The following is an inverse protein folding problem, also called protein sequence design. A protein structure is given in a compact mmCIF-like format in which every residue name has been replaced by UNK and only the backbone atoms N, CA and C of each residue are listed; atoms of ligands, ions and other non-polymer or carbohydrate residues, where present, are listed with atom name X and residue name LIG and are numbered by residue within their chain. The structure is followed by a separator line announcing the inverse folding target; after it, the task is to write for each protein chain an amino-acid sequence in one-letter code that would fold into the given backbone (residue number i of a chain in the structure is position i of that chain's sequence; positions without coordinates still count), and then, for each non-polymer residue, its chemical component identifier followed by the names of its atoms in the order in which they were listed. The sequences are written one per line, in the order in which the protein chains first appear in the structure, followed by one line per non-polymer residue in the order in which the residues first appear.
data_IF_527446877847
#
_entry.id   IF_527446877847
#
_cell.length_a   1.000
_cell.length_b   1.000
_cell.length_c   1.000
_cell.angle_alpha   90.00
_cell.angle_beta   90.00
_cell.angle_gamma   90.00
#
_symmetry.space_group_name_H-M   'P 1'
#
loop_
_entity.id
_entity.type
_entity.pdbx_description
1 polymer ?
#
# COMPACT_ATOMS: atom_id res chain seq x y z
N UNK A 1 68.87 -54.81 -56.90
CA UNK A 1 68.17 -53.37 -57.41
C UNK A 1 67.19 -53.24 -57.59
N UNK A 2 66.97 -51.48 -57.35
CA UNK A 2 65.67 -51.28 -57.17
C UNK A 2 64.62 -51.38 -56.17
N UNK A 3 64.67 -50.66 -55.07
CA UNK A 3 63.60 -50.33 -54.48
C UNK A 3 62.25 -49.80 -54.73
N UNK A 4 61.49 -50.04 -54.59
CA UNK A 4 59.86 -49.46 -54.20
C UNK A 4 59.20 -49.42 -52.85
N UNK A 5 59.21 -47.87 -52.43
CA UNK A 5 58.86 -47.48 -51.09
C UNK A 5 56.88 -47.29 -51.66
N UNK A 6 55.90 -47.94 -50.73
CA UNK A 6 54.73 -47.46 -50.72
C UNK A 6 54.74 -46.74 -49.52
N UNK A 7 54.24 -45.23 -50.03
CA UNK A 7 53.95 -44.25 -49.07
C UNK A 7 52.50 -44.52 -48.90
N UNK A 8 52.19 -44.87 -47.37
CA UNK A 8 51.07 -44.80 -46.86
C UNK A 8 50.48 -43.71 -46.67
N UNK A 9 49.31 -42.98 -47.02
CA UNK A 9 48.50 -42.05 -46.85
C UNK A 9 47.03 -42.03 -45.96
N UNK A 10 47.30 -41.98 -44.62
CA UNK A 10 46.35 -41.64 -43.48
C UNK A 10 45.36 -40.83 -43.27
N UNK A 11 44.64 -40.78 -44.45
CA UNK A 11 43.03 -39.80 -43.55
C UNK A 11 42.66 -39.82 -42.25
N UNK A 12 42.69 -38.43 -41.87
CA UNK A 12 42.54 -38.32 -41.11
C UNK A 12 41.15 -37.84 -40.95
N UNK A 13 39.93 -38.61 -40.86
CA UNK A 13 38.61 -37.99 -40.64
C UNK A 13 38.37 -37.27 -39.75
N UNK A 14 37.96 -35.82 -39.31
CA UNK A 14 37.58 -35.07 -38.70
C UNK A 14 36.04 -35.42 -38.15
N UNK A 15 35.76 -36.02 -37.54
CA UNK A 15 33.87 -36.41 -37.27
C UNK A 15 34.12 -34.41 -36.30
N UNK A 16 33.11 -33.72 -37.31
CA UNK A 16 32.25 -32.60 -36.85
C UNK A 16 31.11 -32.82 -35.94
N UNK A 17 31.33 -32.81 -34.82
CA UNK A 17 29.89 -33.42 -33.60
C UNK A 17 29.27 -32.14 -33.79
N UNK A 18 28.56 -31.54 -34.71
CA UNK A 18 27.42 -30.66 -34.60
C UNK A 18 26.62 -31.01 -33.34
N UNK A 19 26.56 -30.35 -32.32
CA UNK A 19 25.64 -30.70 -31.29
C UNK A 19 24.34 -29.90 -31.51
N UNK A 20 23.25 -30.24 -32.12
CA UNK A 20 22.10 -29.66 -32.28
C UNK A 20 21.52 -29.20 -31.03
N UNK A 21 22.20 -28.18 -30.44
CA UNK A 21 21.40 -27.43 -29.60
C UNK A 21 19.35 -27.35 -29.80
N UNK A 22 18.96 -28.07 -29.33
CA UNK A 22 17.31 -27.91 -29.74
C UNK A 22 16.69 -26.88 -29.28
N UNK A 23 15.76 -26.02 -29.50
CA UNK A 23 15.30 -24.86 -29.37
C UNK A 23 15.27 -24.69 -27.59
N UNK A 24 15.49 -24.39 -26.70
CA UNK A 24 15.67 -24.58 -25.40
C UNK A 24 13.94 -24.49 -25.39
N UNK A 25 13.29 -24.62 -24.57
CA UNK A 25 11.98 -24.40 -24.52
C UNK A 25 11.69 -22.91 -23.51
N UNK A 26 11.36 -22.13 -24.33
CA UNK A 26 11.36 -20.85 -23.51
C UNK A 26 10.57 -20.83 -22.54
N UNK A 27 11.23 -20.79 -21.27
CA UNK A 27 10.84 -20.72 -19.60
C UNK A 27 9.38 -20.40 -19.66
N UNK A 28 8.63 -21.10 -19.14
CA UNK A 28 7.62 -20.30 -18.83
C UNK A 28 7.24 -19.06 -18.20
N UNK A 29 6.23 -18.17 -18.61
CA UNK A 29 6.26 -17.10 -18.33
C UNK A 29 5.85 -17.18 -16.66
N UNK A 30 6.61 -16.27 -15.50
CA UNK A 30 6.10 -15.42 -14.80
C UNK A 30 5.13 -15.19 -14.53
N UNK A 31 3.65 -15.57 -13.81
CA UNK A 31 2.40 -15.06 -13.68
C UNK A 31 2.03 -14.55 -12.96
N UNK A 32 1.96 -13.20 -12.70
CA UNK A 32 1.43 -11.88 -11.37
C UNK A 32 0.17 -11.89 -11.91
N UNK A 33 -0.94 -12.74 -10.99
CA UNK A 33 -2.16 -11.67 -10.47
C UNK A 33 -2.21 -10.15 -9.65
N UNK A 34 -3.14 -9.40 -10.49
CA UNK A 34 -3.49 -8.49 -9.66
C UNK A 34 -4.93 -8.34 -9.48
N UNK A 35 -5.54 -8.01 -8.31
CA UNK A 35 -7.01 -7.81 -8.31
C UNK A 35 -6.91 -6.56 -7.58
N UNK A 36 -8.45 -5.87 -8.01
CA UNK A 36 -8.50 -4.22 -7.38
C UNK A 36 -9.72 -4.29 -7.78
N UNK A 37 -10.21 -3.09 -6.92
CA UNK A 37 -11.42 -2.58 -7.56
C UNK A 37 -11.45 -1.31 -8.65
N UNK A 38 -11.53 -2.49 -10.11
CA UNK A 38 -11.84 -1.34 -11.57
C UNK A 38 -12.62 -0.48 -11.78
N UNK A 39 -13.89 -0.69 -11.04
CA UNK A 39 -14.84 -0.16 -11.31
C UNK A 39 -15.74 -0.06 -9.61
N UNK A 40 -16.76 1.25 -9.89
CA UNK A 40 -17.59 1.26 -8.49
C UNK A 40 -16.83 2.59 -8.03
N UNK A 41 -17.13 2.55 -7.01
CA UNK A 41 -16.50 4.01 -5.66
C UNK A 41 -15.69 4.12 -5.72
N UNK A 42 -14.55 2.57 -5.77
CA UNK A 42 -12.89 2.80 -5.52
C UNK A 42 -12.23 2.38 -6.92
N UNK A 43 -12.79 2.83 -7.93
CA UNK A 43 -12.24 2.68 -9.35
C UNK A 43 -11.07 3.48 -9.66
N UNK A 44 -10.90 4.56 -8.89
CA UNK A 44 -9.72 5.88 -9.32
C UNK A 44 -8.49 4.97 -8.62
N UNK A 45 -9.06 4.50 -7.23
CA UNK A 45 -7.93 4.09 -6.41
C UNK A 45 -7.10 2.70 -6.97
N UNK A 46 -7.98 1.37 -7.49
CA UNK A 46 -7.89 0.28 -8.41
C UNK A 46 -6.77 0.88 -9.71
N UNK A 47 -7.30 1.75 -10.19
CA UNK A 47 -6.83 2.56 -11.47
C UNK A 47 -5.05 2.87 -11.30
N UNK A 48 -5.22 3.99 -10.20
CA UNK A 48 -3.76 4.32 -9.98
C UNK A 48 -3.19 3.01 -8.55
N UNK A 49 -3.72 2.08 -8.43
CA UNK A 49 -3.30 0.77 -8.20
C UNK A 49 -2.25 0.46 -9.67
N UNK A 50 -3.50 -0.36 -10.48
CA UNK A 50 -2.83 -1.28 -11.37
C UNK A 50 -1.98 -0.29 -12.61
N UNK A 51 -1.67 1.18 -12.70
CA UNK A 51 -0.96 1.90 -13.32
C UNK A 51 0.20 2.01 -12.08
N UNK A 52 0.48 2.21 -10.89
CA UNK A 52 1.89 2.02 -10.42
C UNK A 52 2.47 0.66 -10.73
N UNK A 53 1.86 -0.70 -10.42
CA UNK A 53 2.30 -1.73 -10.68
C UNK A 53 2.74 -2.15 -12.03
N UNK A 54 2.23 -1.50 -13.00
CA UNK A 54 2.11 -1.81 -15.00
C UNK A 54 3.85 -0.59 -15.27
N UNK A 55 4.21 0.60 -14.04
CA UNK A 55 5.25 1.18 -14.06
C UNK A 55 6.06 0.43 -14.08
N UNK A 56 5.99 -0.44 -12.40
CA UNK A 56 7.13 -1.11 -12.28
C UNK A 56 7.70 -2.24 -13.18
N UNK A 57 6.76 -3.03 -13.88
CA UNK A 57 6.90 -4.36 -14.74
C UNK A 57 7.47 -3.57 -16.12
N UNK A 58 6.86 -2.00 -16.49
CA UNK A 58 7.78 -1.89 -17.41
C UNK A 58 8.84 -1.22 -17.52
N UNK A 59 9.54 -0.80 -16.40
CA UNK A 59 10.63 -0.58 -15.58
C UNK A 59 11.60 -1.84 -15.81
N UNK A 60 10.90 -2.97 -15.94
CA UNK A 60 12.03 -4.43 -15.93
C UNK A 60 11.81 -5.19 -17.49
N UNK A 61 10.95 -4.00 -18.42
CA UNK A 61 10.43 -4.60 -19.77
C UNK A 61 9.56 -5.87 -19.30
N UNK A 62 8.67 -6.40 -18.40
CA UNK A 62 8.27 -7.57 -18.18
C UNK A 62 9.25 -8.73 -18.03
N UNK A 63 9.82 -8.43 -17.53
CA UNK A 63 11.25 -9.51 -17.62
C UNK A 63 11.82 -9.86 -16.03
N UNK A 64 11.92 -11.05 -15.83
CA UNK A 64 13.10 -11.11 -14.03
C UNK A 64 13.30 -12.21 -14.31
N UNK A 65 14.35 -12.92 -14.01
CA UNK A 65 15.36 -14.02 -13.78
C UNK A 65 15.54 -14.75 -15.22
N UNK A 66 15.17 -14.17 -16.37
CA UNK A 66 15.66 -14.33 -17.71
C UNK A 66 14.00 -15.12 -18.36
N UNK A 67 13.15 -14.66 -17.79
CA UNK A 67 11.63 -15.61 -17.79
C UNK A 67 10.91 -13.94 -18.44
N UNK A 68 9.90 -14.09 -19.00
CA UNK A 68 8.67 -13.05 -19.06
C UNK A 68 8.21 -12.75 -18.01
N UNK A 69 7.48 -12.09 -17.83
CA UNK A 69 6.12 -11.61 -16.47
C UNK A 69 5.25 -11.48 -17.62
N UNK A 70 4.09 -12.38 -16.81
CA UNK A 70 3.05 -12.03 -17.80
C UNK A 70 1.65 -11.23 -16.33
N UNK A 71 0.95 -10.34 -16.36
CA UNK A 71 0.32 -9.86 -15.84
C UNK A 71 -0.93 -9.88 -15.75
N UNK A 72 -1.42 -10.70 -15.01
CA UNK A 72 -2.96 -10.85 -15.18
C UNK A 72 -3.74 -10.22 -14.70
N UNK A 73 -4.96 -9.40 -14.43
CA UNK A 73 -5.66 -8.24 -14.30
C UNK A 73 -7.17 -8.58 -13.71
N UNK A 74 -7.91 -8.63 -12.20
CA UNK A 74 -9.17 -8.98 -12.06
C UNK A 74 -10.01 -7.83 -11.59
N UNK A 75 -11.00 -7.31 -12.13
CA UNK A 75 -12.14 -6.54 -11.29
C UNK A 75 -12.51 -7.07 -9.83
N UNK A 76 -12.23 -6.79 -8.78
CA UNK A 76 -12.91 -7.29 -7.32
C UNK A 76 -14.50 -6.88 -7.20
N UNK A 77 -15.16 -5.70 -8.48
CA UNK A 77 -15.96 -4.55 -7.75
C UNK A 77 -16.35 -3.95 -6.40
N UNK A 78 -14.96 -4.57 -5.81
CA UNK A 78 -15.30 -3.66 -4.07
C UNK A 78 -16.34 -5.30 -3.65
N UNK A 79 -16.45 -6.28 -4.21
CA UNK A 79 -17.26 -7.13 -3.75
C UNK A 79 -16.34 -8.61 -3.14
N UNK A 80 -16.44 -9.45 -2.15
CA UNK A 80 -15.87 -10.24 -1.47
C UNK A 80 -16.23 -11.26 -2.54
N UNK A 81 -17.92 -11.64 -2.83
CA UNK A 81 -18.23 -13.11 -3.29
C UNK A 81 -17.69 -13.21 -5.02
N UNK A 82 -16.85 -11.95 -5.51
CA UNK A 82 -17.00 -10.97 -6.91
C UNK A 82 -15.06 -11.72 -6.94
N UNK A 83 -14.63 -11.11 -5.60
CA UNK A 83 -13.32 -11.71 -5.62
C UNK A 83 -12.77 -13.00 -5.16
N UNK A 84 -13.78 -13.41 -4.29
CA UNK A 84 -13.47 -14.92 -4.15
C UNK A 84 -13.40 -15.75 -5.89
N UNK A 85 -14.88 -15.82 -6.47
CA UNK A 85 -14.38 -16.31 -7.96
C UNK A 85 -13.26 -15.30 -8.74
N UNK A 86 -13.21 -14.61 -8.67
CA UNK A 86 -11.93 -14.06 -9.21
C UNK A 86 -10.55 -14.52 -9.05
N UNK A 87 -10.06 -14.92 -7.67
CA UNK A 87 -9.21 -15.64 -6.99
C UNK A 87 -9.09 -17.06 -7.58
N UNK A 88 -9.83 -17.60 -7.77
CA UNK A 88 -10.39 -18.93 -7.68
C UNK A 88 -9.94 -18.97 -9.77
N UNK A 89 -10.03 -18.33 -10.20
CA UNK A 89 -9.96 -18.31 -12.07
C UNK A 89 -7.91 -18.45 -11.64
N UNK A 90 -7.55 -17.00 -11.32
CA UNK A 90 -5.95 -16.66 -11.14
C UNK A 90 -5.87 -18.10 -10.55
N UNK A 91 -5.86 -18.37 -9.14
CA UNK A 91 -5.30 -19.68 -8.99
C UNK A 91 -5.18 -20.89 -10.07
N UNK A 92 -6.62 -21.34 -9.78
CA UNK A 92 -6.93 -22.96 -10.92
C UNK A 92 -6.77 -22.45 -12.02
N UNK A 93 -7.04 -21.88 -12.98
CA UNK A 93 -7.43 -21.88 -14.09
C UNK A 93 -5.63 -21.29 -14.80
N UNK A 94 -5.26 -19.73 -14.54
CA UNK A 94 -4.46 -19.03 -14.79
C UNK A 94 -3.33 -19.34 -14.21
N UNK A 95 -3.17 -20.49 -13.09
CA UNK A 95 -1.87 -20.66 -12.13
C UNK A 95 -0.73 -19.75 -11.73
N UNK A 96 -1.46 -18.17 -11.18
CA UNK A 96 -0.21 -17.64 -11.07
C UNK A 96 0.61 -17.98 -10.00
N UNK A 97 2.18 -17.68 -10.22
CA UNK A 97 2.72 -17.74 -8.86
C UNK A 97 3.15 -16.91 -7.72
N UNK A 98 2.36 -15.54 -7.98
CA UNK A 98 2.53 -14.52 -6.81
C UNK A 98 1.43 -13.48 -7.10
N UNK A 99 0.57 -13.14 -6.15
CA UNK A 99 -0.57 -12.42 -6.03
C UNK A 99 -0.17 -10.79 -5.58
N UNK A 100 -1.13 -9.90 -6.27
CA UNK A 100 -0.92 -8.31 -5.61
C UNK A 100 -2.13 -7.70 -5.66
N UNK A 101 -2.34 -6.43 -4.95
CA UNK A 101 -2.82 -5.91 -5.22
C UNK A 101 -4.00 -5.61 -3.67
N UNK A 102 -5.74 -5.82 -4.19
CA UNK A 102 -6.61 -6.01 -3.20
C UNK A 102 -6.94 -4.62 -1.90
N UNK A 103 -7.47 -4.01 -2.31
CA UNK A 103 -7.74 -2.92 -1.35
C UNK A 103 -8.69 -2.83 -0.06
N UNK A 104 -9.52 -3.52 -0.64
CA UNK A 104 -10.86 -3.12 0.53
C UNK A 104 -10.81 -4.53 1.32
N UNK A 105 -10.91 -3.90 2.71
CA UNK A 105 -10.79 -5.05 4.06
C UNK A 105 -11.96 -6.32 4.09
N UNK A 106 -12.92 -5.92 3.24
CA UNK A 106 -14.08 -7.29 3.25
C UNK A 106 -13.51 -7.94 2.61
N UNK A 107 -12.72 -7.83 1.45
CA UNK A 107 -12.22 -8.30 0.19
C UNK A 107 -11.15 -9.18 0.80
N UNK A 108 -9.89 -8.19 1.14
CA UNK A 108 -9.21 -8.95 1.46
C UNK A 108 -8.95 -10.14 3.09
N UNK A 109 -10.22 -9.81 3.72
CA UNK A 109 -10.54 -10.38 5.10
C UNK A 109 -11.06 -12.55 4.22
N UNK A 110 -11.92 -11.91 3.24
CA UNK A 110 -12.65 -13.38 2.65
C UNK A 110 -11.33 -13.79 1.81
N UNK A 111 -10.04 -13.08 1.23
CA UNK A 111 -9.39 -14.22 0.70
C UNK A 111 -8.17 -14.33 1.75
N UNK A 112 -8.16 -14.58 2.70
CA UNK A 112 -6.96 -14.60 3.84
C UNK A 112 -6.94 -16.63 3.77
N UNK A 113 -7.99 -16.79 4.27
CA UNK A 113 -8.54 -18.79 4.67
C UNK A 113 -7.85 -19.29 2.92
N UNK A 114 -8.60 -18.66 1.94
CA UNK A 114 -7.89 -19.21 0.94
C UNK A 114 -6.59 -19.18 0.53
N UNK A 115 -5.83 -17.79 0.76
CA UNK A 115 -4.39 -17.54 0.20
C UNK A 115 -3.25 -18.14 1.18
N UNK A 116 -3.72 -18.74 2.52
CA UNK A 116 -3.50 -20.06 3.35
C UNK A 116 -3.00 -20.98 2.92
N UNK A 117 -4.61 -21.28 2.62
CA UNK A 117 -5.00 -22.96 2.51
C UNK A 117 -4.19 -23.47 0.85
N UNK A 118 -3.91 -22.50 -0.11
CA UNK A 118 -3.32 -22.41 -1.60
C UNK A 118 -1.70 -22.39 -1.54
N UNK A 119 -1.28 -21.87 0.05
CA UNK A 119 0.03 -21.45 0.12
C UNK A 119 0.37 -20.18 -1.13
N UNK A 120 -0.71 -19.16 -1.76
CA UNK A 120 0.01 -18.10 -2.80
C UNK A 120 0.71 -16.93 -2.50
N UNK A 121 2.33 -17.12 -2.45
CA UNK A 121 2.81 -15.64 -2.17
C UNK A 121 2.15 -14.42 -2.40
N UNK A 122 1.81 -13.68 -1.45
CA UNK A 122 0.60 -12.59 -1.71
C UNK A 122 1.06 -11.14 -0.89
N UNK A 123 1.03 -10.12 -2.04
CA UNK A 123 1.42 -8.70 -1.49
C UNK A 123 0.29 -8.07 -1.34
N UNK A 124 0.04 -7.84 0.15
CA UNK A 124 -1.54 -7.08 0.36
C UNK A 124 -1.14 -5.39 0.38
N UNK A 125 -2.02 -4.92 -0.05
CA UNK A 125 -2.49 -3.35 -0.22
C UNK A 125 -3.19 -3.08 1.20
N UNK A 126 -4.67 -3.79 1.58
CA UNK A 126 -5.17 -3.82 2.52
C UNK A 126 -5.39 -3.52 3.88
N UNK A 127 -5.48 -2.88 4.61
CA UNK A 127 -5.13 -2.47 6.04
C UNK A 127 -5.50 -2.95 7.21
N UNK A 128 -6.45 -4.05 7.38
CA UNK A 128 -6.79 -4.50 8.91
C UNK A 128 -6.09 -4.91 9.55
N UNK A 129 -5.57 -4.39 10.81
CA UNK A 129 -4.34 -4.13 11.86
C UNK A 129 -4.68 -5.97 12.25
N UNK A 130 -5.43 -6.68 12.33
CA UNK A 130 -5.88 -7.48 13.06
C UNK A 130 -4.91 -9.19 12.03
N UNK A 131 -4.54 -8.70 10.54
CA UNK A 131 -3.87 -9.54 9.36
C UNK A 131 -2.57 -9.79 9.91
N UNK A 132 -1.85 -8.82 10.52
CA UNK A 132 -0.46 -8.84 11.08
C UNK A 132 0.12 -8.20 12.90
N UNK A 133 -1.24 -8.60 13.87
CA UNK A 133 -1.14 -8.54 14.98
C UNK A 133 -1.33 -10.00 15.52
N UNK A 134 -2.84 -9.99 15.97
CA UNK A 134 -2.90 -11.28 16.37
C UNK A 134 -3.07 -12.69 15.22
N UNK A 135 -3.35 -12.47 14.08
CA UNK A 135 -3.93 -13.98 13.08
C UNK A 135 -2.81 -13.32 11.91
N UNK A 136 -1.65 -13.67 12.01
CA UNK A 136 -0.92 -14.08 11.36
C UNK A 136 -0.44 -14.96 10.22
N UNK A 137 -0.58 -14.28 8.82
CA UNK A 137 -1.03 -15.25 7.90
C UNK A 137 0.47 -15.22 7.39
N UNK A 138 1.18 -16.33 6.85
CA UNK A 138 2.62 -17.01 6.34
C UNK A 138 2.71 -16.26 5.01
N UNK A 139 1.58 -16.47 3.84
CA UNK A 139 1.57 -16.41 2.88
C UNK A 139 1.41 -15.05 2.06
N UNK A 140 1.38 -13.95 3.12
CA UNK A 140 0.51 -12.55 2.99
C UNK A 140 1.71 -11.65 3.52
N UNK A 141 2.57 -11.11 2.83
CA UNK A 141 3.28 -9.67 3.05
C UNK A 141 2.30 -8.42 3.02
N UNK A 142 2.38 -7.79 3.76
CA UNK A 142 1.15 -6.20 3.41
C UNK A 142 2.70 -5.41 2.50
N UNK A 143 2.15 -4.70 2.01
CA UNK A 143 3.09 -3.99 1.09
C UNK A 143 2.90 -2.17 1.55
N UNK A 144 1.88 -2.29 2.66
CA UNK A 144 1.07 -0.89 3.04
C UNK A 144 0.98 -0.91 4.62
N UNK A 145 0.59 0.75 5.25
CA UNK A 145 0.61 0.15 6.53
C UNK A 145 -0.66 -0.80 6.96
N UNK A 146 -0.57 -1.09 8.32
CA UNK A 146 -1.71 -1.29 8.87
C UNK A 146 -2.87 -0.29 9.24
N UNK A 147 -3.47 -0.28 9.87
CA UNK A 147 -4.98 1.06 9.81
C UNK A 147 -4.28 1.84 10.56
N UNK A 148 -4.05 1.37 12.14
CA UNK A 148 -3.74 2.16 13.34
C UNK A 148 -2.13 2.63 12.91
N UNK A 149 -1.79 2.14 12.06
CA UNK A 149 0.23 2.30 12.04
C UNK A 149 0.18 3.54 11.84
N UNK A 150 -0.45 4.60 10.83
CA UNK A 150 -0.11 6.02 10.61
C UNK A 150 -0.68 6.84 11.33
N UNK A 151 -1.50 6.62 11.89
CA UNK A 151 -2.19 7.50 12.76
C UNK A 151 -1.77 7.64 14.30
N UNK A 152 -0.72 6.57 15.12
CA UNK A 152 0.09 6.71 15.79
C UNK A 152 0.79 8.04 15.89
N UNK A 153 1.34 8.42 14.87
CA UNK A 153 2.41 9.55 14.87
C UNK A 153 1.49 10.89 14.32
N UNK A 154 0.56 10.75 14.35
CA UNK A 154 -0.76 11.54 14.02
C UNK A 154 -1.36 12.16 14.99
N UNK A 155 -1.21 11.05 16.23
CA UNK A 155 -1.70 11.58 17.80
C UNK A 155 -0.42 11.94 18.75
N UNK A 156 0.66 11.55 18.12
CA UNK A 156 1.34 11.85 18.98
C UNK A 156 1.89 13.51 18.70
N UNK A 157 2.26 13.35 17.31
CA UNK A 157 2.19 15.29 16.72
C UNK A 157 1.27 16.62 17.17
N UNK A 158 -0.28 15.42 17.09
CA UNK A 158 -1.43 16.33 17.65
C UNK A 158 -1.45 17.11 19.65
N UNK A 159 -0.75 15.98 20.02
CA UNK A 159 -0.75 16.35 21.26
C UNK A 159 0.10 16.73 21.51
N UNK A 160 2.03 16.55 21.34
CA UNK A 160 3.15 17.17 21.66
C UNK A 160 3.82 18.14 20.61
N UNK A 161 3.13 18.15 19.42
CA UNK A 161 3.04 19.36 18.76
C UNK A 161 2.66 20.64 18.48
N UNK A 162 1.53 20.13 17.86
CA UNK A 162 0.30 21.17 17.86
C UNK A 162 -0.43 21.52 19.23
N UNK A 163 -0.16 20.75 20.57
CA UNK A 163 -0.72 21.06 21.70
C UNK A 163 -1.78 20.98 22.17
N UNK A 164 -3.19 20.51 21.09
CA UNK A 164 -3.87 19.52 20.74
C UNK A 164 -4.61 19.01 21.99
N UNK A 165 -5.74 19.46 23.14
CA UNK A 165 -6.10 18.66 24.03
C UNK A 165 -7.11 18.38 23.98
N UNK A 166 -7.92 18.64 23.52
CA UNK A 166 -9.46 18.34 22.68
C UNK A 166 -10.06 17.92 21.79
N UNK A 167 -10.14 16.77 21.26
CA UNK A 167 -10.52 16.32 19.72
C UNK A 167 -11.47 15.58 19.59
N UNK A 168 -12.30 16.23 18.32
CA UNK A 168 -13.24 15.21 18.26
C UNK A 168 -13.08 14.39 17.15
N UNK A 169 -13.23 12.77 16.87
CA UNK A 169 -13.14 12.45 15.65
C UNK A 169 -14.73 12.12 14.85
N UNK A 170 -14.23 11.62 13.50
CA UNK A 170 -15.34 12.12 12.51
C UNK A 170 -15.07 11.05 11.37
N UNK A 171 -15.60 9.41 11.12
CA UNK A 171 -14.63 8.51 10.47
C UNK A 171 -15.58 8.02 9.69
N UNK A 172 -15.52 7.32 8.79
CA UNK A 172 -16.18 6.42 7.87
C UNK A 172 -16.62 5.28 9.08
N UNK A 173 -18.04 4.58 9.14
CA UNK A 173 -18.42 3.55 9.81
C UNK A 173 -17.84 2.14 9.56
N UNK A 174 -16.90 1.90 9.19
CA UNK A 174 -16.11 0.26 8.86
C UNK A 174 -15.07 0.01 9.90
N UNK A 175 -14.31 -1.12 9.35
CA UNK A 175 -13.03 -1.60 9.87
C UNK A 175 -11.78 -0.19 9.80
N UNK A 176 -11.76 0.14 8.62
CA UNK A 176 -10.81 1.31 8.54
C UNK A 176 -10.78 2.57 9.20
N UNK A 177 -11.86 3.13 9.15
CA UNK A 177 -12.31 4.25 9.93
C UNK A 177 -12.19 3.85 11.51
N UNK A 178 -12.80 2.97 11.94
CA UNK A 178 -12.60 2.35 13.49
C UNK A 178 -10.88 2.28 13.94
N UNK A 179 -10.57 1.61 12.90
CA UNK A 179 -9.09 1.39 13.44
C UNK A 179 -7.94 2.36 13.60
N UNK A 180 -8.02 3.28 12.10
CA UNK A 180 -7.09 4.54 12.04
C UNK A 180 -7.97 5.65 13.10
N UNK A 181 -9.18 5.60 13.49
CA UNK A 181 -9.94 6.50 14.61
C UNK A 181 -9.17 5.89 16.11
N UNK A 182 -9.18 4.60 16.41
CA UNK A 182 -8.86 4.29 17.87
C UNK A 182 -7.30 4.07 17.71
N UNK A 183 -6.53 4.17 16.76
CA UNK A 183 -4.88 4.11 16.18
C UNK A 183 -4.36 6.03 16.73
N UNK A 184 -4.74 6.90 16.44
CA UNK A 184 -4.87 8.01 17.11
C UNK A 184 -5.36 8.60 18.08
N UNK A 185 -6.58 7.82 18.91
CA UNK A 185 -6.81 8.47 20.10
C UNK A 185 -5.88 7.83 21.16
N UNK A 186 -5.67 6.36 20.62
CA UNK A 186 -4.44 5.82 21.77
C UNK A 186 -3.30 6.83 22.05
N UNK A 187 -2.97 6.87 20.99
CA UNK A 187 -1.65 7.84 21.48
C UNK A 187 -1.83 9.31 21.25
N UNK A 188 -2.64 9.53 20.81
CA UNK A 188 -3.29 11.36 21.47
C UNK A 188 -3.19 11.21 22.79
N UNK A 189 -4.35 10.32 23.36
CA UNK A 189 -4.51 10.01 24.75
C UNK A 189 -3.29 10.40 25.59
N UNK A 190 -2.37 9.32 25.42
CA UNK A 190 -1.36 9.13 25.83
C UNK A 190 -0.61 10.27 26.16
N UNK A 191 -0.46 11.24 24.90
CA UNK A 191 0.34 12.40 24.84
C UNK A 191 -0.21 12.93 25.78
N UNK A 192 -1.64 13.20 26.45
CA UNK A 192 -1.93 14.00 27.46
C UNK A 192 -3.91 14.39 26.91
N UNK A 193 -3.81 14.29 25.27
CA UNK A 193 -4.79 14.56 25.06
C UNK A 193 -6.12 14.12 25.63
N UNK A 194 -7.27 13.77 24.67
CA UNK A 194 -8.63 13.51 24.85
C UNK A 194 -9.01 13.49 23.60
N UNK A 195 -9.95 12.61 23.56
CA UNK A 195 -10.96 12.50 21.95
C UNK A 195 -12.50 12.72 22.70
N UNK A 196 -13.00 13.56 22.78
CA UNK A 196 -13.72 13.85 23.43
C UNK A 196 -15.69 13.39 22.71
N UNK A 197 -15.29 13.18 21.89
CA UNK A 197 -16.55 12.81 20.99
C UNK A 197 -16.18 11.64 19.33
N UNK A 198 -16.95 10.73 19.51
CA UNK A 198 -16.53 9.91 18.00
C UNK A 198 -17.90 9.81 16.89
N UNK A 199 -17.74 10.42 15.55
CA UNK A 199 -19.00 10.81 14.65
C UNK A 199 -18.61 9.57 13.75
N UNK A 200 -19.24 8.90 13.88
CA UNK A 200 -19.67 7.65 12.68
C UNK A 200 -20.41 7.97 11.47
N UNK A 201 -19.58 8.26 10.14
CA UNK A 201 -20.36 8.32 9.19
C UNK A 201 -20.52 7.14 8.20
N UNK A 202 -22.06 6.86 7.75
CA UNK A 202 -21.96 5.67 6.74
C UNK A 202 -21.23 5.19 5.47
N UNK A 203 -21.01 4.75 5.01
CA UNK A 203 -20.18 4.80 3.65
C UNK A 203 -21.07 5.35 2.52
N UNK A 204 -21.92 5.26 2.77
CA UNK A 204 -23.35 5.55 1.19
C UNK A 204 -23.41 7.08 1.50
N UNK A 205 -22.83 7.88 2.77
CA UNK A 205 -23.40 9.27 2.98
C UNK A 205 -22.95 10.23 2.17
N UNK A 206 -23.80 10.96 1.34
CA UNK A 206 -23.12 11.87 0.22
C UNK A 206 -23.61 13.49 0.80
N UNK A 207 -24.29 13.78 2.02
CA UNK A 207 -24.34 14.45 2.56
C UNK A 207 -24.23 14.71 4.24
N UNK A 208 -22.75 15.95 4.73
CA UNK A 208 -22.00 15.62 5.89
C UNK A 208 -22.70 16.67 6.56
N UNK A 209 -23.28 17.48 6.20
CA UNK A 209 -23.65 18.65 7.08
C UNK A 209 -24.47 18.28 8.83
N UNK A 210 -24.94 16.95 8.68
CA UNK A 210 -25.50 16.72 9.61
C UNK A 210 -24.78 16.03 10.73
N UNK A 211 -23.96 15.63 10.44
CA UNK A 211 -22.82 15.36 11.20
C UNK A 211 -21.96 16.28 11.03
N UNK A 212 -21.31 17.50 10.50
CA UNK A 212 -20.44 18.29 11.22
C UNK A 212 -20.76 19.60 12.48
N UNK A 213 -22.45 19.65 12.07
CA UNK A 213 -23.09 20.57 12.73
C UNK A 213 -22.98 19.62 14.44
N UNK A 214 -22.68 18.25 14.13
CA UNK A 214 -23.10 17.51 16.02
C UNK A 214 -21.21 17.88 16.21
N UNK A 215 -20.76 18.26 15.43
CA UNK A 215 -18.99 18.39 16.19
C UNK A 215 -19.23 19.19 17.50
N UNK A 216 -18.30 18.84 18.82
CA UNK A 216 -18.55 19.70 20.09
C UNK A 216 -17.96 21.11 19.21
N UNK A 217 -18.36 21.99 20.16
CA UNK A 217 -18.17 23.50 20.17
C UNK A 217 -16.61 23.65 20.76
N UNK A 218 -16.19 22.90 21.49
CA UNK A 218 -15.46 23.08 22.41
C UNK A 218 -13.88 22.19 22.20
N UNK A 219 -13.85 22.24 21.01
CA UNK A 219 -12.85 21.19 20.62
C UNK A 219 -11.37 21.76 19.53
N UNK A 220 -10.20 21.23 20.04
CA UNK A 220 -8.96 21.88 19.18
C UNK A 220 -8.77 21.88 17.72
N UNK A 221 -9.61 20.46 17.39
CA UNK A 221 -9.44 19.76 15.94
C UNK A 221 -10.38 19.06 15.67
N UNK A 222 -11.02 18.39 14.52
CA UNK A 222 -11.73 17.62 14.09
C UNK A 222 -10.61 16.41 13.46
N UNK A 223 -10.58 15.68 14.21
CA UNK A 223 -9.23 14.66 13.18
C UNK A 223 -10.64 13.45 12.47
N UNK A 224 -10.59 13.16 10.73
CA UNK A 224 -11.05 12.64 9.99
C UNK A 224 -10.76 11.59 9.31
N UNK A 225 -11.49 10.61 9.18
CA UNK A 225 -10.50 9.30 8.63
C UNK A 225 -11.95 9.21 7.37
N UNK A 226 -11.32 9.96 5.98
CA UNK A 226 -12.24 9.08 4.74
C UNK A 226 -11.49 9.20 3.73
N UNK A 227 -11.88 8.53 2.39
CA UNK A 227 -10.79 8.06 1.45
C UNK A 227 -11.83 8.11 0.15
N UNK A 228 -11.20 8.09 -0.81
CA UNK A 228 -11.81 8.38 -2.34
C UNK A 228 -12.79 9.30 -2.21
N UNK A 229 -13.79 9.49 -2.94
CA UNK A 229 -15.07 10.26 -3.56
C UNK A 229 -15.66 10.42 -2.01
N UNK A 230 -15.82 10.13 -1.02
CA UNK A 230 -16.38 10.29 0.52
C UNK A 230 -15.02 11.68 1.02
N UNK A 231 -13.66 11.71 1.03
CA UNK A 231 -12.79 12.15 1.32
C UNK A 231 -12.90 13.85 0.62
N UNK A 232 -13.31 13.77 -0.80
CA UNK A 232 -13.67 14.79 -1.33
C UNK A 232 -14.90 15.50 -1.18
N UNK A 233 -16.00 15.32 -0.79
CA UNK A 233 -17.10 15.43 0.05
C UNK A 233 -17.47 16.32 1.30
N UNK A 234 -16.85 15.40 1.69
CA UNK A 234 -16.34 15.74 3.43
C UNK A 234 -15.16 16.91 3.18
N UNK A 235 -14.46 17.04 2.81
CA UNK A 235 -13.44 17.88 2.97
C UNK A 235 -13.91 19.53 2.38
N UNK A 236 -14.57 19.48 1.03
CA UNK A 236 -15.51 20.56 0.67
C UNK A 236 -16.55 20.78 1.54
N UNK A 237 -17.91 20.26 1.98
CA UNK A 237 -18.10 20.42 2.65
C UNK A 237 -18.08 21.27 4.62
N UNK A 238 -16.82 20.75 5.11
CA UNK A 238 -16.10 21.08 6.18
C UNK A 238 -15.58 22.25 6.00
N UNK A 239 -15.28 22.56 4.55
CA UNK A 239 -15.20 24.50 4.08
C UNK A 239 -16.27 25.35 4.07
N UNK A 240 -17.40 24.60 3.78
CA UNK A 240 -18.65 25.22 4.00
C UNK A 240 -18.96 25.38 5.47
N UNK A 241 -18.69 24.90 6.07
CA UNK A 241 -19.35 24.84 7.69
C UNK A 241 -18.75 25.83 8.72
N UNK A 242 -19.51 26.33 10.07
CA UNK A 242 -18.49 26.75 10.30
C UNK A 242 -17.73 26.30 11.55
N UNK A 243 -17.30 25.17 11.53
CA UNK A 243 -15.72 24.95 11.73
C UNK A 243 -14.89 25.52 11.24
N UNK A 244 -14.53 25.72 9.08
CA UNK A 244 -13.76 26.38 8.72
C UNK A 244 -13.34 27.78 9.17
N UNK A 245 -11.90 27.48 9.35
CA UNK A 245 -11.18 28.65 10.34
C UNK A 245 -11.29 29.05 11.39
N UNK A 246 -12.03 28.13 12.13
CA UNK A 246 -12.33 27.83 13.51
C UNK A 246 -11.09 26.85 14.38
N UNK A 247 -11.93 25.74 13.64
CA UNK A 247 -11.32 24.56 14.10
C UNK A 247 -10.25 23.89 13.10
N UNK A 248 -9.03 23.47 13.48
CA UNK A 248 -8.33 22.75 12.32
C UNK A 248 -9.20 21.25 12.02
N UNK A 249 -9.00 20.84 10.52
CA UNK A 249 -8.80 19.59 10.24
C UNK A 249 -7.51 18.78 10.38
N UNK A 250 -7.24 17.53 11.05
CA UNK A 250 -6.56 16.67 10.49
C UNK A 250 -7.19 15.14 10.35
N UNK A 251 -6.38 14.80 10.05
CA UNK A 251 -6.68 13.12 10.01
C UNK A 251 -5.72 12.23 9.10
N UNK A 252 -6.33 11.09 8.55
CA UNK A 252 -5.70 10.18 7.54
C UNK A 252 -4.96 10.78 6.18
N UNK A 253 -3.81 10.67 5.90
CA UNK A 253 -3.22 11.07 4.88
C UNK A 253 -3.18 10.47 3.78
N UNK A 254 -4.48 9.60 3.31
CA UNK A 254 -5.19 9.02 2.36
C UNK A 254 -6.51 10.00 1.87
N UNK A 255 -6.85 10.62 3.27
CA UNK A 255 -8.16 11.60 2.76
C UNK A 255 -6.90 12.84 2.15
N UNK A 256 -6.34 13.46 1.95
CA UNK A 256 -5.67 14.75 1.56
C UNK A 256 -4.89 14.04 0.05
N UNK A 257 -4.27 12.82 0.14
CA UNK A 257 -3.45 12.70 -1.00
C UNK A 257 -3.89 12.86 -2.44
N UNK A 258 -2.53 13.10 -3.47
CA UNK A 258 -2.94 13.52 -5.08
C UNK A 258 -4.03 13.02 -5.69
N UNK A 259 -4.68 11.88 -6.02
CA UNK A 259 -5.54 11.23 -6.21
C UNK A 259 -7.13 12.59 -5.39
N UNK A 260 -6.82 12.54 -4.16
CA UNK A 260 -8.00 13.30 -3.68
C UNK A 260 -7.97 14.71 -4.04
N UNK A 261 -6.44 15.00 -3.80
CA UNK A 261 -6.73 16.69 -3.76
C UNK A 261 -7.54 17.28 -5.23
N UNK A 262 -7.00 16.49 -6.69
CA UNK A 262 -7.40 16.55 -7.56
C UNK A 262 -9.06 17.11 -7.61
N UNK A 263 -9.82 16.49 -6.65
CA UNK A 263 -10.99 16.64 -6.30
C UNK A 263 -11.81 17.96 -5.67
N UNK A 264 -10.57 18.57 -4.77
CA UNK A 264 -10.39 19.35 -4.13
C UNK A 264 -9.95 21.19 -4.48
N UNK A 265 -10.70 21.65 -3.62
CA UNK A 265 -10.06 23.50 -3.78
C UNK A 265 -8.96 23.89 -2.81
N UNK A 266 -9.48 25.27 -2.65
CA UNK A 266 -8.54 25.70 -1.23
C UNK A 266 -9.18 25.69 0.19
N UNK A 267 -10.09 25.04 0.48
CA UNK A 267 -10.71 24.27 1.15
C UNK A 267 -10.07 23.11 2.21
N UNK A 268 -9.36 22.48 1.07
CA UNK A 268 -8.29 21.56 1.46
C UNK A 268 -6.67 22.26 2.02
N UNK A 269 -6.72 23.49 1.94
CA UNK A 269 -5.13 24.46 2.40
C UNK A 269 -5.17 23.95 4.16
N UNK A 270 -4.05 23.68 4.52
CA UNK A 270 -4.19 23.65 5.84
C UNK A 270 -4.04 22.60 6.49
N UNK A 271 -5.19 21.58 5.80
CA UNK A 271 -5.37 20.31 6.53
C UNK A 271 -4.04 19.18 6.93
N UNK A 272 -3.57 18.45 7.69
CA UNK A 272 -2.82 18.40 8.13
C UNK A 272 -3.61 16.70 8.34
N UNK A 273 -2.57 15.70 7.93
CA UNK A 273 -2.87 14.43 7.75
C UNK A 273 -1.21 13.72 8.17
N UNK A 274 -1.34 12.41 8.41
CA UNK A 274 -0.18 11.50 8.40
C UNK A 274 -0.21 10.29 7.32
N UNK A 275 0.82 10.16 6.53
CA UNK A 275 0.92 8.85 5.08
C UNK A 275 2.38 8.53 5.25
N UNK A 276 2.38 7.34 4.34
CA UNK A 276 3.79 6.70 4.05
C UNK A 276 4.46 7.38 2.95
N UNK A 277 3.75 8.20 1.99
CA UNK A 277 4.58 8.62 1.23
C UNK A 277 4.33 10.70 0.76
N UNK A 278 4.60 10.96 0.15
CA UNK A 278 4.14 12.20 -0.91
C UNK A 278 5.18 12.58 -1.52
N UNK A 279 4.59 13.25 -2.84
CA UNK A 279 5.61 13.38 -3.97
C UNK A 279 6.71 14.65 -3.91
N UNK A 280 6.47 15.30 -2.54
CA UNK A 280 7.63 16.17 -2.30
C UNK A 280 8.53 15.47 -1.36
N UNK A 281 8.84 14.46 -1.56
CA UNK A 281 9.81 13.62 -0.63
C UNK A 281 10.78 13.94 -1.25
N UNK A 282 12.56 14.06 -0.55
CA UNK A 282 13.26 14.31 -1.66
C UNK A 282 14.39 13.09 -1.64
N UNK A 283 13.89 12.07 -1.08
CA UNK A 283 14.86 10.66 -1.16
C UNK A 283 14.86 10.14 -2.57
N UNK A 284 16.33 10.06 -3.48
CA UNK A 284 16.77 9.66 -4.37
C UNK A 284 15.81 8.40 -5.18
N UNK A 285 15.42 7.61 -4.09
CA UNK A 285 14.34 6.60 -5.06
C UNK A 285 12.86 7.36 -5.25
N UNK A 286 12.60 8.16 -4.69
CA UNK A 286 11.16 9.35 -4.49
C UNK A 286 11.36 9.79 -6.04
N UNK A 287 12.95 10.39 -6.25
CA UNK A 287 12.69 11.56 -7.19
C UNK A 287 12.93 10.77 -8.60
N UNK A 288 13.43 9.69 -8.66
CA UNK A 288 13.60 8.42 -10.02
C UNK A 288 12.08 8.12 -10.31
N UNK A 289 11.59 7.80 -9.11
CA UNK A 289 9.81 7.10 -9.05
C UNK A 289 9.30 8.27 -9.86
N UNK A 290 9.43 9.74 -9.19
CA UNK A 290 8.36 10.61 -9.71
C UNK A 290 8.82 11.39 -11.20
N UNK A 291 9.98 11.38 -11.76
CA UNK A 291 9.94 11.49 -12.70
C UNK A 291 9.95 10.50 -13.85
N UNK A 292 9.97 9.34 -13.49
CA UNK A 292 9.16 8.37 -13.97
C UNK A 292 7.70 8.51 -14.54
N UNK A 293 7.14 8.55 -13.38
CA UNK A 293 5.80 7.88 -13.12
C UNK A 293 4.86 9.91 -14.02
N UNK A 294 5.44 10.92 -13.70
CA UNK A 294 5.28 12.23 -14.38
C UNK A 294 4.93 12.17 -15.81
N UNK A 295 6.26 10.83 -16.41
CA UNK A 295 6.48 11.21 -17.61
C UNK A 295 5.71 10.16 -18.56
N UNK A 296 5.15 8.83 -17.65
CA UNK A 296 4.13 7.77 -17.89
C UNK A 296 2.65 8.49 -17.69
N UNK A 297 2.03 9.33 -16.87
CA UNK A 297 0.97 9.65 -16.56
C UNK A 297 0.38 10.73 -17.23
N UNK A 298 1.57 11.74 -17.27
CA UNK A 298 1.36 13.02 -17.90
C UNK A 298 0.74 13.81 -16.23
N UNK A 299 0.74 13.62 -15.08
CA UNK A 299 0.37 14.02 -13.85
C UNK A 299 1.04 13.50 -12.62
N UNK A 300 0.93 14.52 -11.67
CA UNK A 300 1.74 13.94 -10.41
C UNK A 300 1.17 12.50 -9.59
N UNK A 301 2.00 11.65 -10.14
CA UNK A 301 1.20 10.25 -9.14
C UNK A 301 0.74 11.12 -7.76
N UNK A 302 -0.29 9.67 -7.77
CA UNK A 302 -0.85 9.61 -6.17
C UNK A 302 -0.16 8.49 -5.27
N UNK A 303 -0.86 8.59 -4.27
CA UNK A 303 0.02 7.20 -2.78
C UNK A 303 -0.06 5.77 -3.84
N UNK A 304 -0.81 5.95 -4.32
CA UNK A 304 -1.23 3.81 -5.07
C UNK A 304 -0.52 3.46 -5.79
N UNK A 305 0.12 4.75 -6.45
CA UNK A 305 1.05 4.39 -7.56
C UNK A 305 2.68 4.45 -6.71
N UNK A 306 2.64 4.97 -5.92
CA UNK A 306 3.70 4.54 -5.29
C UNK A 306 3.96 2.77 -4.47
N UNK A 307 2.86 2.30 -3.73
CA UNK A 307 2.85 1.64 -3.52
C UNK A 307 2.64 0.27 -3.93
N UNK A 308 2.15 0.46 -5.39
CA UNK A 308 2.23 -0.62 -6.20
C UNK A 308 3.18 -0.65 -7.04
N UNK A 309 3.92 0.46 -7.50
CA UNK A 309 4.94 0.42 -8.08
C UNK A 309 6.22 0.01 -6.75
N UNK A 310 6.11 -0.10 -5.78
CA UNK A 310 6.94 -1.08 -5.20
C UNK A 310 6.69 -2.34 -5.35
N UNK A 311 5.10 -2.57 -5.07
CA UNK A 311 5.12 -4.40 -4.97
C UNK A 311 5.91 -4.69 -6.20
N UNK A 312 5.70 -3.84 -7.21
CA UNK A 312 6.14 -4.69 -8.79
C UNK A 312 7.63 -4.94 -8.56
N UNK A 313 8.17 -3.96 -8.05
CA UNK A 313 9.64 -3.85 -8.07
C UNK A 313 10.31 -5.21 -7.31
N UNK A 314 9.68 -5.47 -5.89
CA UNK A 314 9.67 -6.25 -5.05
C UNK A 314 9.53 -8.01 -6.11
N UNK A 315 8.80 -7.51 -6.60
CA UNK A 315 7.56 -9.35 -7.42
C UNK A 315 9.28 -9.37 -8.39
N UNK A 316 9.41 -8.21 -8.73
CA UNK A 316 10.78 -8.52 -10.20
C UNK A 316 12.27 -8.74 -9.12
N UNK A 317 12.68 -8.11 -8.36
CA UNK A 317 14.10 -8.15 -7.72
C UNK A 317 13.57 -9.58 -7.05
N UNK A 318 12.93 -9.92 -6.18
CA UNK A 318 12.20 -11.48 -5.85
C UNK A 318 13.07 -12.79 -7.06
N UNK A 319 11.98 -12.28 -8.37
CA UNK A 319 12.31 -13.34 -9.18
C UNK A 319 13.59 -12.94 -9.58
N UNK A 320 14.04 -12.08 -10.09
CA UNK A 320 15.56 -11.97 -10.23
C UNK A 320 17.07 -12.92 -9.55
N UNK A 321 16.30 -12.69 -8.10
CA UNK A 321 17.32 -13.62 -7.00
C UNK A 321 17.35 -14.87 -7.58
N UNK A 322 16.36 -15.46 -7.45
CA UNK A 322 15.63 -16.52 -7.81
C UNK A 322 16.12 -17.04 -9.50
N UNK A 323 16.82 -16.37 -9.98
CA UNK A 323 16.94 -16.84 -11.52
C UNK A 323 15.57 -17.21 -12.19
N UNK A 324 14.52 -16.65 -11.87
CA UNK A 324 13.49 -16.94 -12.53
C UNK A 324 12.56 -17.96 -11.52
N UNK A 325 13.02 -18.60 -10.85
CA UNK A 325 12.60 -20.45 -10.32
C UNK A 325 11.65 -19.75 -8.91
N UNK A 326 10.52 -19.43 -9.71
CA UNK A 326 9.03 -18.77 -8.83
C UNK A 326 8.30 -19.47 -8.55
N UNK A 327 8.52 -21.14 -8.97
CA UNK A 327 7.48 -22.12 -8.69
C UNK A 327 7.45 -22.66 -7.41
N UNK A 328 8.36 -22.72 -6.57
CA UNK A 328 8.98 -22.70 -4.74
C UNK A 328 8.12 -21.43 -3.74
N UNK A 329 6.90 -21.48 -3.73
CA UNK A 329 6.26 -21.12 -2.65
C UNK A 329 6.96 -20.21 -1.36
N UNK A 330 7.70 -21.33 -1.11
CA UNK A 330 8.07 -20.74 0.51
C UNK A 330 9.59 -19.97 -0.05
N UNK A 331 10.45 -20.21 -1.07
CA UNK A 331 11.63 -19.65 -1.35
C UNK A 331 10.64 -18.46 -2.47
N UNK A 332 10.17 -18.55 -2.99
CA UNK A 332 9.70 -16.60 -3.19
C UNK A 332 9.09 -15.66 -2.58
N UNK A 333 8.42 -16.40 -1.18
CA UNK A 333 8.19 -15.42 -0.32
C UNK A 333 9.10 -15.03 0.37
N UNK A 334 10.41 -15.97 0.95
CA UNK A 334 11.19 -15.12 1.27
C UNK A 334 12.04 -14.32 0.65
N UNK A 335 12.17 -14.37 -0.51
CA UNK A 335 12.85 -13.71 -1.75
C UNK A 335 12.15 -12.60 -1.60
N UNK A 336 10.58 -12.09 -1.48
CA UNK A 336 10.37 -11.26 -1.56
C UNK A 336 10.18 -10.41 -0.29
N UNK A 337 10.14 -11.01 0.85
CA UNK A 337 10.72 -10.52 2.43
C UNK A 337 11.80 -9.74 2.23
N UNK A 338 13.05 -10.51 1.61
CA UNK A 338 14.14 -9.90 1.25
C UNK A 338 14.10 -8.12 0.39
N UNK A 339 13.69 -8.70 -1.01
CA UNK A 339 13.25 -7.52 -1.74
C UNK A 339 12.72 -6.32 -0.72
N UNK A 340 11.92 -6.64 -0.56
CA UNK A 340 11.39 -5.55 0.31
C UNK A 340 12.19 -4.43 1.17
N UNK A 341 12.65 -5.33 1.94
CA UNK A 341 13.71 -4.78 2.71
C UNK A 341 15.33 -4.43 2.13
N UNK A 342 15.53 -4.50 0.82
CA UNK A 342 17.14 -4.41 -0.14
C UNK A 342 16.62 -3.47 -1.12
N UNK A 343 15.81 -3.47 -1.45
CA UNK A 343 15.55 -2.41 -2.91
C UNK A 343 14.96 -1.13 -2.30
N UNK A 344 15.93 0.08 -2.77
CA UNK A 344 15.38 1.48 -2.65
C UNK A 344 13.96 1.62 -3.11
N UNK A 345 12.84 2.07 -2.10
CA UNK A 345 11.52 2.62 -1.90
C UNK A 345 11.40 3.99 -1.79
N UNK A 346 10.54 4.45 -2.81
CA UNK A 346 10.03 6.25 -3.16
C UNK A 346 9.79 6.43 -2.01
N UNK A 347 9.32 5.55 -0.84
CA UNK A 347 8.88 5.92 0.54
C UNK A 347 10.20 6.04 1.73
N UNK A 348 11.06 5.47 0.94
CA UNK A 348 12.66 5.65 2.22
C UNK A 348 12.78 4.25 2.46
N UNK A 349 13.49 3.95 3.94
CA UNK A 349 14.09 2.76 4.41
C UNK A 349 12.60 1.84 4.85
N UNK A 350 12.49 0.74 4.32
CA UNK A 350 11.68 -0.29 4.87
C UNK A 350 12.25 -1.50 5.09
N UNK A 351 11.49 -2.24 6.25
CA UNK A 351 12.16 -3.30 6.98
C UNK A 351 10.60 -4.29 7.81
N UNK A 352 10.52 -5.68 7.12
CA UNK A 352 9.63 -6.42 7.62
C UNK A 352 9.56 -6.74 9.71
N UNK A 353 8.55 -6.77 9.98
CA UNK A 353 8.60 -7.24 11.27
C UNK A 353 8.27 -8.88 11.09
N UNK A 354 8.20 -9.63 12.62
CA UNK A 354 8.13 -11.07 12.73
C UNK A 354 6.59 -11.02 12.07
N UNK A 355 6.03 -10.12 11.86
CA UNK A 355 4.54 -10.60 11.72
C UNK A 355 4.24 -10.32 9.74
N UNK A 356 5.20 -9.85 9.72
CA UNK A 356 5.07 -9.34 8.21
C UNK A 356 4.40 -8.38 7.53
N UNK A 357 4.60 -6.97 8.71
CA UNK A 357 4.30 -5.69 8.31
C UNK A 357 5.59 -4.79 8.47
N UNK A 358 5.38 -3.70 7.48
CA UNK A 358 6.35 -2.55 7.17
C UNK A 358 7.13 -1.89 8.66
N UNK A 359 7.85 -2.32 9.09
CA UNK A 359 7.92 -0.95 9.91
C UNK A 359 8.76 0.40 8.64
N UNK A 360 8.16 1.79 8.98
CA UNK A 360 8.91 2.30 7.81
C UNK A 360 8.75 3.75 8.16
N UNK A 361 9.42 4.62 7.37
CA UNK A 361 8.65 6.46 8.18
C UNK A 361 7.37 6.86 7.66
N UNK A 362 6.84 7.57 8.49
CA UNK A 362 5.73 7.92 8.57
C UNK A 362 5.47 9.79 8.21
N UNK A 363 4.96 9.93 7.92
CA UNK A 363 5.47 11.33 7.06
C UNK A 363 4.39 12.03 7.97
N UNK A 364 4.19 13.49 8.35
CA UNK A 364 2.86 14.48 8.82
C UNK A 364 3.27 15.24 7.66
N UNK A 365 2.08 15.35 6.70
CA UNK A 365 1.56 16.05 5.66
C UNK A 365 0.79 17.53 6.02
N UNK A 366 1.10 18.42 5.07
CA UNK A 366 0.40 19.56 5.30
C UNK A 366 -0.43 19.61 3.33
N UNK A 367 -1.50 20.11 3.51
CA UNK A 367 -1.84 20.82 1.86
C UNK A 367 -1.67 21.89 2.06
N UNK A 368 -0.95 22.24 0.81
CA UNK A 368 -0.08 23.35 0.72
C UNK A 368 -0.71 23.79 -0.94
N UNK A 369 0.03 24.83 -0.83
CA UNK A 369 -0.27 25.48 -2.71
C UNK A 369 1.15 25.38 -3.09
N UNK A 370 2.06 24.69 -4.00
CA UNK A 370 2.97 24.32 -4.49
C UNK A 370 3.00 24.77 -6.06
N UNK A 371 3.34 25.69 -6.85
CA UNK A 371 3.27 26.16 -8.18
C UNK A 371 1.88 26.44 -8.57
N UNK A 372 1.23 27.26 -7.16
CA UNK A 372 -0.31 27.17 -7.80
C UNK A 372 -1.31 26.16 -7.78
N UNK A 373 -0.70 24.69 -7.46
CA UNK A 373 -1.45 23.91 -7.52
C UNK A 373 -1.46 23.13 -6.04
N UNK A 374 -2.61 23.00 -5.88
CA UNK A 374 -2.55 21.69 -4.64
C UNK A 374 -1.79 20.44 -4.22
N UNK A 375 -1.23 20.14 -3.17
CA UNK A 375 -0.02 19.28 -2.98
C UNK A 375 0.16 19.16 -1.21
N UNK A 376 0.56 17.49 -1.14
CA UNK A 376 1.32 17.36 0.22
C UNK A 376 2.35 17.85 0.10
N UNK A 377 2.88 18.83 1.41
CA UNK A 377 4.20 18.74 1.78
C UNK A 377 4.59 18.39 3.11
N UNK A 378 5.73 17.81 3.16
CA UNK A 378 6.09 16.83 4.35
C UNK A 378 6.64 17.91 5.45
N UNK A 379 5.65 18.16 6.53
CA UNK A 379 6.33 18.64 7.57
C UNK A 379 6.98 18.25 8.63
N UNK A 380 7.03 17.07 9.06
CA UNK A 380 7.65 15.97 9.95
C UNK A 380 7.96 15.07 9.78
N UNK A 381 8.62 13.98 10.06
CA UNK A 381 9.08 12.89 10.08
C UNK A 381 9.28 11.66 11.25
N UNK A 382 8.45 10.78 11.53
CA UNK A 382 8.28 9.58 12.12
C UNK A 382 9.69 8.94 11.66
N UNK A 383 10.81 8.35 11.52
CA UNK A 383 11.39 6.73 11.13
C UNK A 383 11.09 5.97 11.97
N UNK A 384 10.95 5.00 11.05
CA UNK A 384 10.90 3.28 11.56
C UNK A 384 9.78 2.82 12.18
N UNK A 385 8.44 3.64 11.77
CA UNK A 385 7.72 3.06 13.01
C UNK A 385 6.66 1.92 12.53
N UNK A 386 6.82 1.17 13.56
CA UNK A 386 6.26 -0.32 14.23
C UNK A 386 4.62 -0.16 14.57
N UNK A 387 4.12 -0.74 13.92
CA UNK A 387 2.60 -1.40 13.58
C UNK A 387 2.26 -0.86 15.35
N UNK A 388 3.00 -1.14 16.31
CA UNK A 388 2.68 -1.52 17.52
C UNK A 388 3.29 -0.17 18.26
N UNK A 389 3.86 0.99 17.47
CA UNK A 389 3.71 2.24 17.89
C UNK A 389 5.48 2.26 18.72
N UNK A 390 5.34 2.44 19.96
CA UNK A 390 6.92 2.74 20.55
C UNK A 390 5.99 1.41 21.88
N UNK A 391 4.97 1.17 22.08
CA UNK A 391 4.46 0.10 22.93
C UNK A 391 5.30 -1.90 23.02
N UNK A 392 5.43 -2.23 23.82
CA UNK A 392 6.07 -3.66 23.28
C UNK A 392 4.93 -4.27 22.95
N UNK A 393 5.30 -5.27 21.62
CA UNK A 393 3.97 -6.01 21.02
C UNK A 393 3.27 -6.69 22.38
N UNK A 394 3.61 -7.37 23.27
CA UNK A 394 3.11 -8.19 24.06
C UNK A 394 2.05 -7.53 24.68
N UNK A 395 2.25 -5.99 25.18
CA UNK A 395 1.63 -5.50 26.11
C UNK A 395 0.50 -4.56 25.39
N UNK A 396 0.82 -4.48 24.30
CA UNK A 396 -0.41 -3.85 22.87
C UNK A 396 -1.41 -5.20 22.50
N UNK A 397 -1.34 -6.11 22.47
CA UNK A 397 -1.96 -7.51 22.01
C UNK A 397 -2.61 -7.82 23.15
N UNK A 398 -2.70 -7.38 24.69
CA UNK A 398 -3.30 -7.22 25.40
C UNK A 398 -4.81 -6.76 25.53
N UNK A 399 -4.77 -5.46 24.85
CA UNK A 399 -6.15 -4.18 25.09
C UNK A 399 -6.73 -5.17 23.70
N UNK A 400 -7.51 -4.80 23.67
CA UNK A 400 -8.68 -5.02 22.80
C UNK A 400 -8.53 -4.64 21.41
N UNK A 401 -8.68 -5.51 20.38
CA UNK A 401 -8.84 -4.29 18.76
C UNK A 401 -9.44 -3.58 18.64
N UNK A 402 -9.15 -2.37 17.88
CA UNK A 402 -9.55 -1.07 17.74
C UNK A 402 -10.93 -1.35 16.93
N UNK A 403 -12.17 -0.87 17.38
CA UNK A 403 -13.43 -1.16 17.30
C UNK A 403 -14.08 0.13 17.10
N UNK A 404 -15.47 -0.09 16.72
CA UNK A 404 -16.66 1.47 16.58
C UNK A 404 -16.63 2.04 18.14
N UNK A 405 -16.24 0.75 19.11
CA UNK A 405 -16.46 1.12 20.67
C UNK A 405 -15.32 1.41 21.36
N UNK A 406 -14.67 1.05 20.91
CA UNK A 406 -13.03 0.79 21.56
C UNK A 406 -11.70 1.55 20.90
N UNK A 407 -11.34 2.26 21.47
CA UNK A 407 -10.93 2.67 22.67
C UNK A 407 -12.50 3.78 22.97
N UNK A 408 -13.28 3.71 24.30
CA UNK A 408 -14.42 4.74 23.88
C UNK A 408 -13.76 6.15 24.22
N UNK A 409 -14.84 7.05 23.89
CA UNK A 409 -15.00 8.22 23.43
C UNK A 409 -14.42 8.82 25.66
N UNK A 410 -13.99 10.01 25.62
CA UNK A 410 -13.75 10.44 26.85
C UNK A 410 -14.18 12.00 26.85
N UNK A 411 -15.84 12.27 26.96
CA UNK A 411 -16.31 13.28 27.15
C UNK A 411 -15.83 14.12 28.21
#
# INVERSE_FOLDING_TARGET
MRSFRLALTAALSIALAVSSAGPAAAAEAIRVGFMGPLTGIFAQAGKDMLDGLKMALEQASYQAGGRKIELIEEDTEGNSATAIAKYRKLVDHDKIHVMTGILLVNVGNSLVPLIERDRLPTLFLTTPDELTKRKVAKWILRSNFSASQIMHPLGDYAAKTLKYRRVATIAMDNGFGHEEAGGFQRVFEDGGGRVVQKIWVPLNALDFAPYLSQVAKDVDAVCAVFVAGQAVRFVKQYGESALKGKTPLIGTGVMIDESALRGMGDEAVGTVGSLLWSPTLQTPANRTFMKMAEATLGRTPAYFHAIMYSSGRWITEAANALGGQVEDREKLVAAIRRAIETTPDPRGPIKLDDWGNPTENVYILRVDKVGGKLATTVIHTYPAVSQFWTYKPEEFLKTPPYSRDYPPAKP
#
